data_IF_061553347997
#
_entry.id   IF_061553347997
#
_cell.length_a   1.000
_cell.length_b   1.000
_cell.length_c   1.000
_cell.angle_alpha   90.00
_cell.angle_beta   90.00
_cell.angle_gamma   90.00
#
_symmetry.space_group_name_H-M   'P 1'
#
loop_
_entity.id
_entity.type
_entity.pdbx_description
1 polymer ?
#
# COMPACT_ATOMS: atom_id res chain seq x y z
N UNK A 1 25.74 4.05 -27.94
CA UNK A 1 25.88 3.26 -26.87
C UNK A 1 26.48 4.05 -25.87
N UNK A 2 26.92 4.17 -25.18
CA UNK A 2 26.83 4.93 -23.55
C UNK A 2 26.00 4.33 -22.53
N UNK A 3 26.74 3.88 -21.60
CA UNK A 3 26.27 3.33 -20.32
C UNK A 3 25.00 4.39 -19.45
N UNK A 4 23.74 3.52 -19.08
CA UNK A 4 23.64 4.44 -17.93
C UNK A 4 23.84 3.10 -16.74
N UNK A 5 23.95 2.58 -15.55
CA UNK A 5 23.77 2.05 -14.48
C UNK A 5 24.12 3.37 -13.81
N UNK A 6 22.99 2.80 -13.11
CA UNK A 6 22.65 3.64 -11.71
C UNK A 6 21.68 2.78 -10.72
N UNK A 7 21.92 1.51 -10.52
CA UNK A 7 21.91 1.18 -9.16
C UNK A 7 20.87 2.68 -8.23
N UNK A 8 20.83 1.34 -6.72
CA UNK A 8 20.10 1.80 -5.70
C UNK A 8 18.88 3.07 -5.21
N UNK A 9 18.45 1.99 -4.44
CA UNK A 9 16.83 2.43 -4.14
C UNK A 9 16.77 3.95 -3.58
N UNK A 10 15.97 4.88 -3.86
CA UNK A 10 15.67 6.07 -3.07
C UNK A 10 14.60 6.51 -2.69
N UNK A 11 14.56 5.89 -1.66
CA UNK A 11 12.98 6.27 -0.66
C UNK A 11 12.67 7.71 -1.11
N UNK A 12 11.08 7.79 -0.86
CA UNK A 12 10.57 8.85 -0.64
C UNK A 12 10.84 10.40 -0.87
N UNK A 13 11.12 11.06 -1.94
CA UNK A 13 11.05 11.87 -2.25
C UNK A 13 9.73 12.73 -3.08
N UNK A 14 9.13 13.52 -2.07
CA UNK A 14 7.62 14.29 -2.74
C UNK A 14 7.99 15.08 -4.03
N UNK A 15 7.46 14.81 -5.46
CA UNK A 15 7.72 16.05 -6.26
C UNK A 15 6.59 15.69 -7.33
N UNK A 16 5.66 16.79 -6.76
CA UNK A 16 4.48 16.89 -7.48
C UNK A 16 5.00 17.85 -8.84
N UNK A 17 4.50 17.07 -9.76
CA UNK A 17 4.07 18.17 -10.93
C UNK A 17 2.11 18.64 -10.47
N UNK A 18 2.10 19.85 -10.28
CA UNK A 18 0.60 20.00 -10.43
C UNK A 18 0.23 20.54 -11.93
N UNK A 19 -0.41 19.53 -12.50
CA UNK A 19 -1.19 19.45 -13.81
C UNK A 19 -1.15 18.07 -14.14
N UNK A 20 -2.04 17.31 -14.43
CA UNK A 20 -3.30 17.38 -14.16
C UNK A 20 -4.16 17.42 -12.67
N UNK A 21 -4.53 16.00 -11.96
CA UNK A 21 -5.22 15.89 -10.97
C UNK A 21 -4.08 15.32 -9.51
N UNK A 22 -4.85 15.63 -9.02
CA UNK A 22 -4.45 15.14 -7.24
C UNK A 22 -5.04 13.87 -6.88
N UNK A 23 -4.45 12.67 -7.20
CA UNK A 23 -4.70 11.31 -7.09
C UNK A 23 -4.01 10.93 -5.55
N UNK A 24 -3.58 11.90 -4.58
CA UNK A 24 -2.53 10.68 -3.67
C UNK A 24 -2.86 12.28 -2.95
N UNK A 25 -3.86 11.24 -1.46
CA UNK A 25 -3.87 12.28 -0.33
C UNK A 25 -3.17 11.23 0.99
N UNK A 26 -2.35 11.72 1.57
CA UNK A 26 -1.48 11.18 2.63
C UNK A 26 -0.47 10.13 2.12
N UNK A 27 -0.46 9.67 0.93
CA UNK A 27 0.61 8.41 0.33
C UNK A 27 -0.84 7.33 -0.19
N UNK A 28 -2.00 7.83 0.42
CA UNK A 28 -2.94 6.89 -0.05
C UNK A 28 -3.40 7.09 -1.61
N UNK A 29 -3.61 6.43 -2.48
CA UNK A 29 -3.78 6.53 -3.86
C UNK A 29 -5.47 6.51 -3.82
N UNK A 30 -6.23 7.70 -4.66
CA UNK A 30 -7.65 7.91 -4.34
C UNK A 30 -7.99 6.64 -5.71
N UNK A 31 -9.54 5.84 -5.17
CA UNK A 31 -10.22 5.36 -5.85
C UNK A 31 -10.07 5.44 -7.44
N UNK A 32 -10.19 6.33 -7.80
CA UNK A 32 -10.21 6.86 -9.19
C UNK A 32 -8.70 6.91 -9.72
N UNK A 33 -8.23 6.92 -9.67
CA UNK A 33 -6.45 7.02 -10.11
C UNK A 33 -6.07 6.16 -11.48
N UNK A 34 -6.16 7.03 -12.55
CA UNK A 34 -5.84 6.99 -13.38
C UNK A 34 -7.05 6.15 -14.15
N UNK A 35 -8.35 7.21 -13.71
CA UNK A 35 -9.56 6.91 -14.34
C UNK A 35 -9.93 8.68 -14.72
N UNK A 36 -9.13 9.63 -15.11
CA UNK A 36 -9.16 10.50 -15.14
C UNK A 36 -8.90 11.38 -15.92
N UNK A 37 -9.13 12.59 -17.27
CA UNK A 37 -8.55 13.22 -17.91
C UNK A 37 -7.56 14.00 -18.07
N UNK A 38 -7.07 14.54 -19.01
CA UNK A 38 -5.74 16.12 -18.76
C UNK A 38 -6.84 17.05 -17.75
N UNK A 39 -8.16 17.20 -17.96
CA UNK A 39 -9.23 18.21 -17.35
C UNK A 39 -9.61 17.87 -15.96
N UNK A 40 -9.34 16.54 -15.50
CA UNK A 40 -9.69 16.12 -13.76
C UNK A 40 -11.54 16.23 -13.99
N UNK A 41 -11.93 15.56 -14.98
CA UNK A 41 -12.71 14.91 -15.26
C UNK A 41 -13.17 13.36 -15.41
N UNK A 42 -13.99 12.90 -14.41
CA UNK A 42 -14.03 10.93 -14.26
C UNK A 42 -14.60 10.65 -15.79
N UNK A 43 -13.96 9.95 -16.20
CA UNK A 43 -14.19 9.27 -18.17
C UNK A 43 -15.14 7.99 -17.42
N UNK A 44 -15.90 8.07 -17.82
CA UNK A 44 -17.10 6.74 -17.42
C UNK A 44 -16.19 5.46 -18.92
N UNK A 45 -16.61 4.53 -18.50
CA UNK A 45 -16.10 3.45 -19.26
C UNK A 45 -17.02 3.19 -20.93
N UNK A 46 -15.91 3.01 -21.70
CA UNK A 46 -16.54 2.69 -23.01
C UNK A 46 -17.68 1.74 -23.10
N UNK A 47 -18.61 2.05 -24.07
CA UNK A 47 -19.94 1.07 -24.59
C UNK A 47 -19.37 -0.47 -24.88
N UNK A 48 -18.28 -1.19 -24.44
CA UNK A 48 -17.72 -2.40 -24.71
C UNK A 48 -17.64 -2.83 -23.58
N UNK A 49 -17.97 -4.39 -23.26
CA UNK A 49 -17.81 -5.22 -22.04
C UNK A 49 -16.30 -5.49 -21.60
N UNK A 50 -15.49 -5.27 -22.46
CA UNK A 50 -13.64 -5.29 -21.82
C UNK A 50 -13.32 -3.71 -21.09
N UNK A 51 -14.27 -2.77 -21.62
CA UNK A 51 -13.67 -1.65 -20.97
C UNK A 51 -14.74 -1.15 -19.74
N UNK A 52 -15.52 -1.71 -19.32
CA UNK A 52 -16.17 -2.00 -18.27
C UNK A 52 -15.34 -2.34 -17.32
N UNK A 53 -15.28 -3.95 -17.62
CA UNK A 53 -14.58 -4.96 -16.72
C UNK A 53 -13.02 -4.08 -16.47
N UNK A 54 -12.12 -3.44 -17.22
CA UNK A 54 -11.24 -2.95 -16.87
C UNK A 54 -11.17 -1.72 -15.87
N UNK A 55 -12.22 -0.91 -15.93
CA UNK A 55 -12.38 0.05 -15.18
C UNK A 55 -12.99 -0.54 -13.89
N UNK A 56 -13.51 -1.28 -13.88
CA UNK A 56 -14.13 -2.03 -12.35
C UNK A 56 -12.55 -2.64 -11.67
N UNK A 57 -11.77 -2.99 -12.56
CA UNK A 57 -10.85 -3.95 -11.95
C UNK A 57 -9.59 -2.63 -11.65
N UNK A 58 -9.05 -1.60 -11.91
CA UNK A 58 -8.82 -0.88 -11.82
C UNK A 58 -8.91 -0.09 -10.49
N UNK A 59 -10.39 0.11 -10.31
CA UNK A 59 -10.75 0.82 -9.10
C UNK A 59 -10.35 -0.36 -8.23
N UNK A 60 -10.68 -1.69 -7.93
CA UNK A 60 -10.85 -2.54 -7.40
C UNK A 60 -9.13 -2.08 -6.73
N UNK A 61 -7.97 -2.25 -7.74
CA UNK A 61 -6.35 -2.46 -7.29
C UNK A 61 -6.23 -1.07 -6.93
N UNK A 62 -7.17 -0.08 -7.07
CA UNK A 62 -6.58 0.93 -6.56
C UNK A 62 -6.56 1.14 -5.21
N UNK A 63 -8.26 0.21 -4.58
CA UNK A 63 -8.73 0.47 -3.49
C UNK A 63 -7.51 -0.78 -2.85
N UNK A 64 -7.15 -1.73 -3.39
CA UNK A 64 -6.40 -3.00 -2.24
C UNK A 64 -4.86 -1.77 -2.20
N UNK A 65 -4.07 -1.08 -2.93
CA UNK A 65 -3.28 -0.21 -2.71
C UNK A 65 -3.66 0.65 -1.74
N UNK A 66 -4.55 1.52 -1.71
CA UNK A 66 -5.14 2.55 -0.61
C UNK A 66 -5.11 1.75 0.81
N UNK A 67 -6.10 0.26 0.50
CA UNK A 67 -5.45 -0.50 2.18
C UNK A 67 -4.37 -0.92 2.39
N UNK A 68 -3.09 -1.34 1.96
CA UNK A 68 -1.75 -1.21 1.92
C UNK A 68 -1.13 -0.56 2.65
N UNK A 69 -1.46 0.82 2.22
CA UNK A 69 -1.18 1.80 3.07
C UNK A 69 -1.58 1.85 3.98
N UNK A 70 -2.72 1.98 4.21
CA UNK A 70 -3.29 1.68 5.68
C UNK A 70 -2.87 1.25 6.77
N UNK A 71 -3.02 -0.53 6.39
CA UNK A 71 -2.15 -1.67 7.26
C UNK A 71 -1.06 -1.00 7.39
N UNK A 72 0.05 -0.53 6.59
CA UNK A 72 1.06 -0.13 7.05
C UNK A 72 1.34 1.08 7.82
N UNK A 73 0.04 1.97 8.12
CA UNK A 73 -0.02 3.02 9.33
C UNK A 73 -0.51 2.09 10.72
N UNK A 74 -1.44 0.83 10.61
CA UNK A 74 -1.78 0.31 11.27
C UNK A 74 -0.90 -0.46 12.02
N UNK A 75 0.15 -1.02 11.08
CA UNK A 75 1.18 -2.01 11.78
C UNK A 75 2.10 -1.23 12.71
N UNK A 76 2.48 0.23 12.61
CA UNK A 76 3.52 1.21 13.00
C UNK A 76 2.70 1.39 14.27
N UNK A 77 1.38 1.31 14.32
CA UNK A 77 0.62 2.04 15.49
C UNK A 77 0.54 0.68 16.60
N UNK A 78 0.35 0.10 16.01
CA UNK A 78 0.57 -1.26 16.73
C UNK A 78 1.89 -2.00 17.76
N UNK A 79 3.24 -1.62 16.58
CA UNK A 79 4.72 -1.71 17.46
C UNK A 79 4.56 -0.55 18.53
N UNK A 80 4.23 0.25 17.87
CA UNK A 80 4.51 1.26 19.18
C UNK A 80 3.78 1.36 20.26
N UNK A 81 2.60 0.73 20.45
CA UNK A 81 1.86 0.42 21.69
C UNK A 81 2.64 -0.71 21.78
N UNK A 82 2.84 -1.80 21.31
CA UNK A 82 3.44 -2.99 22.19
C UNK A 82 4.47 -2.77 22.46
N UNK A 83 5.43 -1.72 22.16
CA UNK A 83 6.70 -1.19 22.97
C UNK A 83 6.78 -0.79 23.85
N UNK A 84 5.98 0.30 24.32
CA UNK A 84 5.25 0.74 25.06
C UNK A 84 5.03 0.09 26.41
N UNK A 85 3.90 -1.00 26.04
CA UNK A 85 3.82 -1.48 26.74
C UNK A 85 4.38 -2.84 27.32
N UNK A 86 5.39 -2.96 26.71
CA UNK A 86 7.06 -3.78 27.03
C UNK A 86 7.79 -3.16 27.66
N UNK A 87 7.85 -2.07 27.68
CA UNK A 87 8.84 -1.06 28.64
C UNK A 87 8.22 -0.65 30.00
N UNK A 88 6.53 -0.65 30.08
CA UNK A 88 6.11 -0.41 31.23
C UNK A 88 6.37 -1.18 32.42
N UNK A 89 6.09 -2.26 31.51
CA UNK A 89 5.66 -4.24 32.45
C UNK A 89 7.57 -4.58 32.93
N UNK A 90 8.27 -3.75 32.62
CA UNK A 90 9.44 -3.88 33.22
C UNK A 90 9.66 -4.95 34.52
N UNK A 91 8.42 -4.88 35.31
CA UNK A 91 8.54 -5.51 36.23
C UNK A 91 8.01 -6.94 36.67
N UNK A 92 7.03 -7.15 35.50
CA UNK A 92 5.89 -8.68 35.42
C UNK A 92 6.16 -9.42 34.06
N UNK A 93 7.02 -10.06 34.03
CA UNK A 93 7.18 -11.12 33.01
C UNK A 93 5.79 -11.34 31.69
N UNK A 94 4.49 -11.31 32.34
CA UNK A 94 3.28 -11.50 32.28
C UNK A 94 3.18 -10.72 30.93
N UNK A 95 3.10 -9.41 31.88
CA UNK A 95 3.06 -8.13 30.60
C UNK A 95 4.35 -7.86 29.81
N UNK A 96 5.75 -8.32 29.85
CA UNK A 96 6.33 -8.58 28.69
C UNK A 96 6.04 -9.34 27.71
N UNK A 97 5.82 -10.74 28.11
CA UNK A 97 5.18 -11.57 27.26
C UNK A 97 4.05 -11.68 26.43
N UNK A 98 3.14 -10.62 27.02
CA UNK A 98 1.71 -9.80 26.03
C UNK A 98 2.33 -8.82 25.41
N UNK A 99 2.88 -8.22 25.97
CA UNK A 99 3.54 -7.13 24.82
C UNK A 99 4.25 -7.52 23.54
N UNK A 100 5.18 -8.74 23.34
CA UNK A 100 5.96 -9.57 23.17
C UNK A 100 4.61 -9.89 21.64
N UNK A 101 3.92 -10.63 22.41
CA UNK A 101 2.80 -11.25 21.34
C UNK A 101 2.61 -10.15 19.98
N UNK A 102 1.85 -8.82 21.11
CA UNK A 102 1.55 -8.43 20.00
C UNK A 102 1.91 -7.25 19.27
N UNK A 103 3.12 -7.02 18.99
CA UNK A 103 4.85 -7.01 18.45
C UNK A 103 4.47 -7.83 17.50
N UNK A 104 4.99 -9.62 17.89
CA UNK A 104 5.00 -10.29 16.80
C UNK A 104 3.54 -10.66 15.98
N UNK A 105 2.56 -10.69 16.40
CA UNK A 105 1.25 -10.71 15.50
C UNK A 105 1.22 -10.08 14.97
N UNK A 106 1.53 -8.38 14.80
CA UNK A 106 1.70 -7.14 14.30
C UNK A 106 2.47 -7.12 13.19
N UNK A 107 4.10 -7.71 12.88
CA UNK A 107 4.51 -8.17 12.60
C UNK A 107 4.44 -9.46 11.33
N UNK A 108 3.98 -9.99 11.62
CA UNK A 108 3.49 -11.30 10.89
C UNK A 108 1.95 -10.89 9.87
N UNK A 109 1.01 -10.28 10.43
CA UNK A 109 0.26 -9.84 9.77
C UNK A 109 0.64 -8.30 8.45
N UNK A 110 1.98 -8.27 8.83
CA UNK A 110 3.44 -7.24 7.77
C UNK A 110 3.68 -8.05 6.25
N UNK A 111 4.07 -9.21 7.18
CA UNK A 111 4.82 -10.35 6.51
C UNK A 111 3.45 -10.87 5.42
N UNK A 112 2.66 -11.38 6.27
CA UNK A 112 1.42 -11.91 5.23
C UNK A 112 1.04 -10.62 3.85
N UNK A 113 0.68 -9.65 4.37
CA UNK A 113 0.70 -8.56 3.70
C UNK A 113 1.70 -8.37 2.23
N UNK A 114 2.90 -8.05 2.70
CA UNK A 114 3.98 -8.51 1.46
C UNK A 114 3.61 -9.26 0.45
N UNK A 115 3.82 -10.77 1.31
CA UNK A 115 3.88 -11.88 0.60
C UNK A 115 2.45 -12.05 -0.79
N UNK A 116 1.72 -11.53 0.22
CA UNK A 116 0.33 -11.38 -0.53
C UNK A 116 0.59 -10.73 -1.99
N UNK A 117 0.62 -9.80 -1.95
CA UNK A 117 1.24 -8.66 -2.99
C UNK A 117 1.83 -9.08 -4.43
N UNK A 118 3.09 -9.70 -3.47
CA UNK A 118 3.71 -11.30 -4.24
C UNK A 118 3.40 -12.53 -5.10
N UNK A 119 2.35 -12.99 -4.23
CA UNK A 119 1.63 -14.38 -5.04
C UNK A 119 0.18 -13.24 -6.52
N UNK A 120 -0.15 -12.29 -5.87
CA UNK A 120 -1.04 -11.10 -7.13
C UNK A 120 0.02 -11.50 -8.37
N UNK A 121 1.10 -10.61 -8.03
CA UNK A 121 1.71 -10.25 -9.33
C UNK A 121 2.35 -11.69 -9.90
N UNK A 122 2.37 -12.68 -9.17
CA UNK A 122 2.84 -13.54 -10.05
C UNK A 122 2.17 -14.73 -10.57
N UNK A 123 0.74 -14.64 -10.27
CA UNK A 123 -0.48 -14.86 -10.61
C UNK A 123 -0.48 -14.01 -12.50
N UNK A 124 -0.80 -12.58 -12.21
CA UNK A 124 -1.21 -11.98 -13.12
C UNK A 124 0.15 -11.72 -14.00
N UNK A 125 1.40 -12.33 -14.03
CA UNK A 125 2.59 -12.43 -14.85
C UNK A 125 2.22 -13.98 -15.59
N UNK A 126 1.30 -14.79 -15.23
CA UNK A 126 1.55 -16.25 -15.86
C UNK A 126 0.30 -16.11 -16.67
N UNK A 127 -0.73 -15.09 -16.70
CA UNK A 127 -1.91 -14.65 -16.75
C UNK A 127 -1.73 -13.79 -18.64
N UNK A 128 -0.43 -13.80 -18.41
CA UNK A 128 0.47 -12.62 -20.00
C UNK A 128 0.50 -13.72 -21.36
#
# INVERSE_FOLDING_TARGET
>A
MMLAITMLGSGAAFAAPAAACTDTMFAIPAWYRGLQDGNCNIKAPDNTDTGARNFALKIGLNIIQALMVVVAYVTIFFIIKGGFDYMTSAGSSDGMASARRTITNAVIGLVIAILSASIVNAVAGVIK
#
